data_IF_745417371491
#
_entry.id   IF_745417371491
#
_cell.length_a   1.000
_cell.length_b   1.000
_cell.length_c   1.000
_cell.angle_alpha   90.00
_cell.angle_beta   90.00
_cell.angle_gamma   90.00
#
_symmetry.space_group_name_H-M   'P 1'
#
loop_
_entity.id
_entity.type
_entity.pdbx_description
1 polymer ?
#
# COMPACT_ATOMS: atom_id res chain seq x y z
N UNK A 1 -18.26 80.76 -8.95
CA UNK A 1 -18.04 79.50 -8.42
C UNK A 1 -17.29 78.82 -8.15
N UNK A 2 -16.99 79.06 -6.65
CA UNK A 2 -15.44 78.20 -6.49
C UNK A 2 -16.33 77.24 -5.06
N UNK A 3 -16.12 76.08 -5.38
CA UNK A 3 -16.57 75.00 -4.42
C UNK A 3 -15.78 73.41 -5.00
N UNK A 4 -14.18 73.62 -4.86
CA UNK A 4 -13.55 72.26 -4.86
C UNK A 4 -14.19 71.92 -3.27
N UNK A 5 -13.89 70.70 -3.66
CA UNK A 5 -14.58 69.51 -2.64
C UNK A 5 -13.51 69.19 -1.60
N UNK A 6 -13.37 69.90 -0.50
CA UNK A 6 -11.48 69.58 0.24
C UNK A 6 -11.85 68.47 0.97
N UNK A 7 -12.94 67.45 0.85
CA UNK A 7 -12.39 65.89 1.61
C UNK A 7 -12.09 65.04 0.74
N UNK A 8 -12.06 65.46 -0.34
CA UNK A 8 -11.32 64.47 -1.62
C UNK A 8 -9.79 64.26 -0.90
N UNK A 9 -9.44 62.79 -0.06
CA UNK A 9 -8.72 61.94 0.76
C UNK A 9 -7.96 62.10 -0.31
N UNK A 10 -6.45 62.17 -0.20
CA UNK A 10 -5.46 62.37 -1.11
C UNK A 10 -5.45 61.00 -1.72
N UNK A 11 -5.10 60.48 -3.03
CA UNK A 11 -5.45 59.45 -3.70
C UNK A 11 -3.99 58.56 -3.28
N UNK A 12 -3.08 59.01 -2.56
CA UNK A 12 -1.67 58.92 -2.52
C UNK A 12 -1.49 57.62 -1.59
N UNK A 13 -2.49 56.94 -0.91
CA UNK A 13 -2.68 56.53 0.12
C UNK A 13 -3.04 55.05 -0.08
N UNK A 14 -3.40 54.51 -1.55
CA UNK A 14 -3.39 52.66 -1.77
C UNK A 14 -2.20 52.16 -1.42
N UNK A 15 -1.71 51.48 -0.44
CA UNK A 15 -0.72 50.45 -0.19
C UNK A 15 -0.89 49.72 -1.71
N UNK A 16 0.12 49.47 -2.67
CA UNK A 16 0.00 48.34 -3.55
C UNK A 16 0.06 47.56 -2.76
N UNK A 17 -0.34 46.50 -3.13
CA UNK A 17 -0.70 45.23 -2.37
C UNK A 17 1.11 44.36 -3.21
N UNK A 18 1.29 44.08 -2.79
CA UNK A 18 2.32 43.15 -2.83
C UNK A 18 2.46 41.69 -3.13
N UNK A 19 2.68 41.42 -4.28
CA UNK A 19 2.84 39.56 -4.88
C UNK A 19 2.74 39.19 -3.37
N UNK A 20 2.14 37.82 -3.14
CA UNK A 20 2.52 36.96 -1.97
C UNK A 20 2.85 35.86 -2.87
N UNK A 21 4.21 34.80 -2.69
CA UNK A 21 4.84 34.09 -3.39
C UNK A 21 5.22 32.73 -2.80
N UNK A 22 4.97 31.43 -2.77
CA UNK A 22 5.17 30.63 -2.05
C UNK A 22 6.70 30.09 -2.17
N UNK A 23 7.53 30.02 -1.03
CA UNK A 23 9.07 30.13 -1.46
C UNK A 23 9.17 28.22 -2.11
N UNK A 24 9.21 27.73 -2.99
CA UNK A 24 9.14 26.19 -3.38
C UNK A 24 11.18 26.22 -3.20
N UNK A 25 10.99 25.00 -3.53
CA UNK A 25 12.29 24.92 -3.37
C UNK A 25 13.14 24.90 -4.78
N UNK A 26 14.25 25.42 -4.73
CA UNK A 26 14.99 26.28 -6.17
C UNK A 26 14.52 27.58 -6.83
N UNK A 27 13.41 28.20 -6.22
CA UNK A 27 13.07 29.64 -6.64
C UNK A 27 14.04 30.73 -6.24
N UNK A 28 14.72 30.78 -7.21
CA UNK A 28 15.48 31.62 -7.10
C UNK A 28 15.10 33.13 -6.78
N UNK A 29 15.22 34.37 -5.67
CA UNK A 29 15.05 35.41 -5.08
C UNK A 29 16.39 35.67 -5.16
N UNK A 30 15.99 37.44 -4.74
CA UNK A 30 16.84 38.76 -4.51
C UNK A 30 16.46 38.98 -2.98
N UNK A 31 17.24 39.45 -2.33
CA UNK A 31 17.16 39.70 -0.77
C UNK A 31 17.09 41.29 -1.26
N UNK A 32 15.72 42.25 -0.93
CA UNK A 32 15.96 43.73 -1.38
C UNK A 32 16.92 44.44 -0.81
N UNK A 33 17.23 44.42 0.84
CA UNK A 33 18.03 44.88 1.22
C UNK A 33 19.70 44.72 1.41
N UNK A 34 19.86 43.55 1.01
CA UNK A 34 21.51 43.11 0.96
C UNK A 34 21.71 42.99 -0.54
N UNK A 35 20.35 42.73 -1.64
CA UNK A 35 20.83 42.53 -2.69
C UNK A 35 21.67 41.26 -3.04
N UNK A 36 21.45 40.05 -2.11
CA UNK A 36 21.77 38.39 -2.10
C UNK A 36 20.82 37.60 -2.66
N UNK A 37 21.44 37.36 -4.50
CA UNK A 37 20.34 36.70 -4.95
C UNK A 37 20.78 35.18 -4.70
N UNK A 38 19.90 34.20 -4.17
CA UNK A 38 19.93 32.59 -4.36
C UNK A 38 18.21 32.32 -4.20
N UNK A 39 19.11 30.28 -4.55
CA UNK A 39 17.62 29.37 -4.65
C UNK A 39 17.93 28.98 -3.54
N UNK A 40 16.25 28.99 -3.31
CA UNK A 40 15.59 28.60 -2.01
C UNK A 40 16.01 27.18 -1.54
N UNK A 41 16.74 26.63 -0.58
CA UNK A 41 17.06 26.02 -0.26
C UNK A 41 16.54 25.08 1.09
N UNK A 42 15.81 25.80 2.10
CA UNK A 42 15.29 25.45 2.74
C UNK A 42 14.52 26.19 3.51
N UNK A 43 14.19 26.21 5.00
CA UNK A 43 13.37 26.77 5.81
C UNK A 43 14.10 26.88 7.21
N UNK A 44 14.24 27.99 8.23
CA UNK A 44 14.37 28.25 9.81
C UNK A 44 13.12 29.00 10.45
N UNK A 45 13.04 28.36 11.66
CA UNK A 45 11.91 29.07 12.45
C UNK A 45 12.80 29.75 13.88
N UNK A 46 13.20 30.63 14.08
CA UNK A 46 13.71 31.23 15.99
C UNK A 46 12.01 32.12 16.28
N UNK A 47 12.26 32.71 17.26
CA UNK A 47 11.83 33.12 18.50
C UNK A 47 11.45 34.32 17.79
N UNK A 48 12.46 35.46 16.27
CA UNK A 48 11.78 36.71 15.81
C UNK A 48 11.39 35.71 14.64
N UNK A 49 10.71 35.01 14.33
CA UNK A 49 9.89 34.60 12.60
C UNK A 49 10.27 33.53 12.29
N UNK A 50 9.79 33.47 11.02
CA UNK A 50 10.16 32.54 9.85
C UNK A 50 11.27 33.46 9.15
N UNK A 51 11.97 32.01 8.66
CA UNK A 51 13.50 32.49 7.59
C UNK A 51 13.30 31.58 6.47
N UNK A 52 13.81 32.03 5.58
CA UNK A 52 14.14 31.32 4.31
C UNK A 52 15.70 31.23 4.66
N UNK A 53 16.28 30.44 3.89
CA UNK A 53 17.64 29.92 3.62
C UNK A 53 18.05 29.63 2.31
N UNK A 54 18.72 30.88 1.35
CA UNK A 54 18.94 30.90 0.33
C UNK A 54 20.27 30.80 0.06
N UNK A 55 20.83 29.71 -0.95
CA UNK A 55 21.88 29.38 -1.51
C UNK A 55 22.51 30.45 -2.66
N UNK A 56 23.20 30.92 -3.28
CA UNK A 56 24.32 31.57 -4.19
C UNK A 56 25.18 30.69 -5.11
N UNK A 57 24.83 30.75 -6.30
CA UNK A 57 26.12 30.34 -7.48
C UNK A 57 26.87 29.56 -6.85
N UNK A 58 27.36 30.12 -5.97
CA UNK A 58 29.14 29.43 -5.31
C UNK A 58 28.76 28.55 -4.30
N UNK A 59 27.47 28.15 -3.53
CA UNK A 59 27.08 27.55 -2.74
C UNK A 59 27.28 28.08 -1.10
N UNK A 60 26.87 29.45 -0.97
CA UNK A 60 27.20 30.13 0.14
C UNK A 60 25.25 30.35 0.37
N UNK A 61 25.12 29.50 1.89
CA UNK A 61 23.92 29.66 2.23
C UNK A 61 23.47 30.72 3.64
N UNK A 62 22.65 31.24 3.54
CA UNK A 62 22.24 32.86 4.09
C UNK A 62 20.56 32.36 4.32
N UNK A 63 20.56 33.00 5.89
CA UNK A 63 18.91 32.83 6.60
C UNK A 63 18.80 34.85 6.09
N UNK A 64 17.52 35.02 5.33
CA UNK A 64 16.92 36.02 5.54
C UNK A 64 15.29 35.96 5.85
N UNK A 65 14.55 36.65 6.75
CA UNK A 65 13.59 36.89 7.46
C UNK A 65 12.50 36.96 6.61
N UNK A 66 11.48 36.28 6.42
CA UNK A 66 10.42 36.08 5.68
C UNK A 66 9.34 37.57 6.15
N UNK A 67 9.51 38.87 5.73
CA UNK A 67 9.04 40.19 6.15
C UNK A 67 8.24 40.18 4.74
N UNK A 68 7.07 41.16 5.10
CA UNK A 68 6.56 41.66 3.90
C UNK A 68 7.13 42.80 2.66
N UNK A 69 7.26 42.22 1.78
CA UNK A 69 8.01 42.89 0.49
C UNK A 69 9.81 43.37 0.03
N UNK A 70 10.31 41.74 1.06
CA UNK A 70 11.67 41.66 1.48
C UNK A 70 12.58 41.64 0.33
N UNK A 71 11.89 40.40 -0.51
CA UNK A 71 12.50 39.68 -1.49
C UNK A 71 12.21 40.60 -3.28
N UNK A 72 13.28 40.10 -4.23
CA UNK A 72 12.89 40.18 -5.25
C UNK A 72 12.49 39.64 -6.25
N UNK A 73 11.65 39.36 -7.22
CA UNK A 73 11.55 38.41 -8.55
C UNK A 73 11.52 38.97 -9.48
N UNK A 74 12.46 39.11 -10.65
CA UNK A 74 12.66 39.61 -11.79
C UNK A 74 12.46 41.31 -11.58
N UNK A 75 13.35 41.80 -10.13
CA UNK A 75 13.03 43.17 -9.95
C UNK A 75 12.08 44.08 -9.23
N UNK A 76 11.15 42.93 -8.93
CA UNK A 76 9.44 43.24 -8.88
C UNK A 76 9.69 43.01 -7.10
N UNK A 77 9.03 43.59 -5.33
CA UNK A 77 8.74 43.25 -4.19
C UNK A 77 7.92 42.16 -4.62
N UNK A 78 7.94 40.86 -3.91
CA UNK A 78 7.12 39.99 -3.01
C UNK A 78 7.65 39.61 -1.77
N UNK A 79 6.77 38.97 -1.15
CA UNK A 79 6.48 38.84 -0.11
C UNK A 79 6.49 37.18 -0.18
N UNK A 80 7.99 36.53 0.40
CA UNK A 80 7.95 35.18 0.34
C UNK A 80 7.08 34.28 1.29
N UNK A 81 6.53 33.43 1.03
CA UNK A 81 5.37 32.56 2.48
C UNK A 81 5.69 31.01 2.17
N UNK A 82 5.94 30.56 3.11
CA UNK A 82 6.17 28.87 3.80
C UNK A 82 5.16 28.56 2.78
N UNK A 83 5.58 27.43 1.76
CA UNK A 83 4.61 26.42 1.03
C UNK A 83 3.89 25.80 1.87
N UNK A 84 2.51 25.39 1.57
CA UNK A 84 1.80 24.80 2.43
C UNK A 84 2.06 23.08 2.60
N UNK A 85 2.40 22.38 3.34
CA UNK A 85 2.47 20.97 3.15
C UNK A 85 1.62 20.15 2.14
N UNK A 86 2.53 19.90 1.32
CA UNK A 86 1.31 18.59 0.49
C UNK A 86 1.08 17.59 1.32
N UNK A 87 -0.55 17.42 1.60
CA UNK A 87 -1.00 16.10 1.95
C UNK A 87 -0.29 14.97 1.62
N UNK A 88 0.29 13.60 2.10
CA UNK A 88 0.35 12.55 1.39
C UNK A 88 -0.62 12.25 0.65
N UNK A 89 -0.46 11.85 -0.43
CA UNK A 89 -1.44 11.44 -1.53
C UNK A 89 -1.70 9.85 -1.06
N UNK A 90 -3.10 9.73 -0.70
CA UNK A 90 -3.76 8.38 0.20
C UNK A 90 -3.03 7.59 -1.18
N UNK A 91 -3.02 6.28 -0.31
CA UNK A 91 -2.72 5.07 -1.48
C UNK A 91 -3.96 4.92 -2.10
N UNK A 92 -4.81 4.69 -3.47
CA UNK A 92 -5.64 4.39 -4.37
C UNK A 92 -5.97 3.09 -4.60
N UNK A 93 -4.53 2.26 -4.06
CA UNK A 93 -4.68 1.18 -4.46
C UNK A 93 -4.89 0.37 -3.31
N UNK A 94 -5.04 -1.01 -3.08
CA UNK A 94 -4.91 -2.44 -1.98
C UNK A 94 -3.77 -2.84 -2.22
N UNK A 95 -3.56 -3.68 -1.06
CA UNK A 95 -2.24 -4.64 -1.07
C UNK A 95 -2.62 -6.01 -2.44
N UNK A 96 -3.81 -6.22 -2.80
CA UNK A 96 -4.06 -6.97 -4.42
C UNK A 96 -4.03 -5.95 -5.45
N UNK A 97 -3.52 -4.81 -5.52
CA UNK A 97 -3.67 -3.73 -6.46
C UNK A 97 -4.81 -3.15 -7.04
N UNK A 98 -5.69 -4.06 -6.39
CA UNK A 98 -7.52 -3.14 -6.51
C UNK A 98 -7.43 -1.61 -6.43
N UNK A 99 -8.70 -1.16 -6.49
CA UNK A 99 -8.95 0.45 -6.32
C UNK A 99 -9.55 0.40 -4.90
N UNK A 100 -9.01 0.99 -3.70
CA UNK A 100 -9.28 1.02 -2.20
C UNK A 100 -10.58 1.43 -2.34
N UNK A 101 -11.29 0.83 -1.47
CA UNK A 101 -12.66 1.91 -1.23
C UNK A 101 -12.66 1.94 -0.04
N UNK A 102 -13.22 3.15 0.53
CA UNK A 102 -12.86 4.16 1.67
C UNK A 102 -14.36 4.25 2.12
N UNK A 103 -14.78 3.92 3.93
CA UNK A 103 -15.73 3.85 4.42
C UNK A 103 -16.65 2.90 4.68
N UNK A 104 -15.93 1.50 4.27
CA UNK A 104 -16.35 0.16 4.70
C UNK A 104 -17.35 0.32 6.18
N UNK A 105 -18.67 -0.33 5.86
CA UNK A 105 -19.43 -0.35 6.72
C UNK A 105 -19.49 -1.65 6.97
N UNK A 106 -19.55 -2.75 8.42
CA UNK A 106 -19.35 -3.89 8.69
C UNK A 106 -20.55 -4.21 7.84
N UNK A 107 -20.19 -5.29 6.73
CA UNK A 107 -21.55 -6.37 6.24
C UNK A 107 -22.11 -7.56 6.65
N UNK A 108 -23.06 -8.00 6.68
CA UNK A 108 -23.21 -9.14 6.89
C UNK A 108 -22.23 -10.31 5.88
N UNK A 109 -21.34 -11.23 6.03
CA UNK A 109 -20.69 -11.80 5.48
C UNK A 109 -22.00 -12.71 4.20
N UNK A 110 -21.17 -12.46 2.95
CA UNK A 110 -21.71 -13.25 2.21
C UNK A 110 -21.67 -15.04 2.66
N UNK A 111 -22.69 -15.52 2.09
CA UNK A 111 -23.27 -16.89 2.15
C UNK A 111 -22.19 -17.32 1.77
N UNK A 112 -21.35 -17.51 0.59
CA UNK A 112 -20.02 -17.86 -0.12
C UNK A 112 -18.65 -18.04 0.86
N UNK A 113 -18.05 -19.17 0.82
CA UNK A 113 -16.85 -19.07 1.43
C UNK A 113 -14.99 -19.25 0.36
N UNK A 114 -14.02 -19.02 0.92
CA UNK A 114 -13.07 -19.53 0.34
C UNK A 114 -12.50 -20.57 1.99
N UNK A 115 -11.78 -21.67 1.40
CA UNK A 115 -11.37 -22.43 2.22
C UNK A 115 -9.62 -22.67 1.88
N UNK A 116 -8.83 -23.08 3.02
CA UNK A 116 -7.99 -22.49 2.71
C UNK A 116 -7.31 -24.29 3.68
N UNK A 117 -5.74 -24.93 2.92
CA UNK A 117 -5.28 -26.00 3.71
C UNK A 117 -5.06 -25.51 5.04
N UNK A 118 -4.24 -24.06 5.62
CA UNK A 118 -3.85 -24.04 6.52
C UNK A 118 -4.13 -22.44 7.07
N UNK A 119 -3.10 -22.34 8.21
CA UNK A 119 -3.48 -21.30 9.03
C UNK A 119 -2.45 -19.99 8.26
N UNK A 120 -1.18 -20.64 7.90
CA UNK A 120 -0.41 -19.43 7.17
C UNK A 120 -0.96 -19.17 5.48
N UNK A 121 -1.75 -20.32 4.73
CA UNK A 121 -2.33 -19.70 3.69
C UNK A 121 -3.68 -18.49 4.30
N UNK A 122 -4.36 -18.50 5.21
CA UNK A 122 -5.43 -17.82 5.78
C UNK A 122 -5.25 -16.67 5.53
N UNK A 123 -3.80 -16.59 6.72
CA UNK A 123 -2.86 -15.42 6.72
C UNK A 123 -2.76 -14.28 5.78
N UNK A 124 -1.65 -15.46 4.77
CA UNK A 124 -1.27 -14.65 3.40
C UNK A 124 -2.30 -14.22 2.86
N UNK A 125 -3.69 -15.02 2.38
CA UNK A 125 -4.84 -14.46 2.12
C UNK A 125 -5.72 -13.39 2.21
N UNK A 126 -5.68 -13.09 3.48
CA UNK A 126 -5.98 -11.71 4.95
C UNK A 126 -5.00 -10.95 4.50
N UNK A 127 -3.83 -10.92 4.35
CA UNK A 127 -2.88 -10.08 4.51
C UNK A 127 -3.13 -8.98 3.24
N UNK A 128 -2.87 -10.24 1.68
CA UNK A 128 -2.86 -9.46 0.52
C UNK A 128 -3.99 -8.99 -0.34
N UNK A 129 -5.32 -9.98 0.49
CA UNK A 129 -6.88 -9.88 -0.31
C UNK A 129 -7.80 -9.25 0.94
N UNK A 130 -7.37 -8.86 1.86
CA UNK A 130 -8.34 -9.37 2.91
C UNK A 130 -9.48 -7.64 2.71
N UNK A 131 -8.58 -6.90 2.13
CA UNK A 131 -9.23 -5.52 1.81
C UNK A 131 -10.80 -6.23 1.07
N UNK A 132 -10.48 -6.55 -0.25
CA UNK A 132 -11.44 -7.08 -1.38
C UNK A 132 -12.29 -7.93 -0.51
N UNK A 133 -12.02 -8.64 0.02
CA UNK A 133 -13.01 -10.18 0.35
C UNK A 133 -13.83 -9.55 1.17
N UNK A 134 -13.06 -8.37 2.51
CA UNK A 134 -14.57 -7.77 3.27
C UNK A 134 -15.23 -6.26 2.18
N UNK A 135 -14.60 -6.28 1.01
CA UNK A 135 -15.64 -5.18 0.20
C UNK A 135 -16.91 -6.82 -0.23
N UNK A 136 -16.46 -7.21 -0.54
CA UNK A 136 -17.79 -8.41 -1.12
C UNK A 136 -18.25 -9.22 -0.02
N UNK A 137 -17.37 -9.60 1.40
CA UNK A 137 -18.25 -9.74 2.09
C UNK A 137 -17.38 -11.44 2.51
N UNK A 138 -16.97 -11.97 1.43
CA UNK A 138 -16.43 -13.08 1.37
C UNK A 138 -15.43 -13.33 2.92
N UNK A 139 -15.66 -14.53 3.67
CA UNK A 139 -15.21 -15.27 4.94
C UNK A 139 -13.93 -16.58 4.09
N UNK A 140 -12.38 -16.42 4.52
CA UNK A 140 -11.72 -17.33 4.50
C UNK A 140 -11.39 -18.38 5.70
N UNK A 141 -11.79 -19.43 5.93
CA UNK A 141 -11.74 -20.71 6.81
C UNK A 141 -10.45 -21.83 6.43
N UNK A 142 -9.77 -22.06 7.54
CA UNK A 142 -9.22 -23.27 7.18
C UNK A 142 -9.48 -24.44 7.40
N UNK A 143 -9.57 -25.71 6.40
CA UNK A 143 -9.64 -27.20 6.87
C UNK A 143 -8.92 -27.69 7.68
N UNK A 144 -8.07 -27.56 8.30
CA UNK A 144 -6.73 -28.27 9.13
C UNK A 144 -6.48 -29.45 8.71
N UNK A 145 -6.46 -29.27 7.12
CA UNK A 145 -6.17 -30.36 6.33
C UNK A 145 -7.01 -30.72 5.18
N UNK A 146 -6.53 -31.00 4.15
CA UNK A 146 -7.72 -31.24 2.72
C UNK A 146 -8.45 -32.56 3.01
N UNK A 147 -8.13 -33.44 3.67
CA UNK A 147 -8.86 -34.55 4.33
C UNK A 147 -10.39 -34.75 5.13
N UNK A 148 -10.68 -33.19 5.53
CA UNK A 148 -11.83 -33.04 5.74
C UNK A 148 -12.70 -32.44 5.03
N UNK A 149 -12.21 -32.02 4.08
CA UNK A 149 -13.32 -31.57 2.81
C UNK A 149 -14.30 -32.04 2.47
N UNK A 150 -14.83 -33.01 2.69
CA UNK A 150 -16.02 -33.76 2.12
C UNK A 150 -16.79 -33.39 2.86
N UNK A 151 -16.50 -33.74 4.27
CA UNK A 151 -17.47 -33.67 5.52
C UNK A 151 -17.78 -32.19 5.91
N UNK A 152 -16.86 -31.38 5.54
CA UNK A 152 -16.94 -30.05 5.59
C UNK A 152 -18.11 -29.28 4.84
N UNK A 153 -17.82 -29.67 3.25
CA UNK A 153 -18.97 -29.70 2.26
C UNK A 153 -20.02 -30.16 2.09
N UNK A 154 -20.68 -31.12 3.04
CA UNK A 154 -21.99 -32.39 3.44
C UNK A 154 -22.04 -31.06 4.50
N UNK A 155 -21.63 -30.62 5.49
CA UNK A 155 -22.03 -29.63 6.55
C UNK A 155 -22.22 -28.44 6.15
N UNK A 156 -21.87 -27.91 5.56
CA UNK A 156 -21.87 -26.67 4.67
C UNK A 156 -23.21 -26.50 3.87
N UNK A 157 -22.78 -27.08 2.87
CA UNK A 157 -24.26 -27.37 1.55
C UNK A 157 -24.48 -26.45 0.34
N UNK A 158 -22.78 -26.48 0.16
CA UNK A 158 -23.03 -25.45 -1.47
C UNK A 158 -24.10 -25.70 -2.50
N UNK A 159 -24.60 -24.25 -3.18
CA UNK A 159 -25.66 -24.11 -3.96
C UNK A 159 -25.13 -23.39 -4.11
N UNK A 160 -26.49 -22.05 -5.18
CA UNK A 160 -26.54 -21.04 -5.77
C UNK A 160 -26.75 -20.15 -4.51
N UNK A 161 -26.09 -19.23 -5.43
CA UNK A 161 -25.70 -18.16 -3.87
C UNK A 161 -24.70 -18.27 -2.88
N UNK A 162 -24.11 -19.68 -2.53
CA UNK A 162 -23.95 -20.25 -1.56
C UNK A 162 -22.67 -21.41 -2.05
N UNK A 163 -21.40 -20.45 -2.47
CA UNK A 163 -20.29 -21.23 -3.31
C UNK A 163 -19.21 -21.40 -2.50
N UNK A 164 -17.91 -22.77 -2.27
CA UNK A 164 -17.00 -22.86 -1.67
C UNK A 164 -16.03 -22.65 -3.01
N UNK A 165 -15.11 -21.78 -2.38
CA UNK A 165 -13.48 -21.95 -3.00
C UNK A 165 -12.52 -22.61 -2.30
N UNK A 166 -12.14 -23.50 -2.99
CA UNK A 166 -10.99 -24.03 -1.78
C UNK A 166 -9.61 -23.88 -2.75
N UNK A 167 -8.37 -23.55 -1.73
CA UNK A 167 -7.58 -23.32 -2.02
C UNK A 167 -6.42 -24.25 -1.37
N UNK A 168 -5.73 -25.05 -2.55
CA UNK A 168 -4.91 -26.27 -2.09
C UNK A 168 -3.63 -26.12 -2.09
N UNK A 169 -2.44 -26.39 -1.46
CA UNK A 169 -1.04 -26.70 -1.41
C UNK A 169 -0.61 -27.74 -2.23
N UNK A 170 0.26 -27.49 -2.85
CA UNK A 170 0.89 -28.11 -3.80
C UNK A 170 0.09 -29.23 -4.79
N UNK A 171 -0.94 -28.58 -5.52
CA UNK A 171 -1.71 -28.86 -6.39
C UNK A 171 -0.97 -29.23 -7.52
N UNK A 172 -0.72 -30.93 -7.91
CA UNK A 172 -0.17 -31.30 -9.31
C UNK A 172 -0.84 -32.67 -9.42
N UNK A 173 -1.38 -32.46 -10.48
CA UNK A 173 -2.00 -33.67 -11.79
C UNK A 173 -1.40 -34.95 -11.00
N UNK A 174 -2.05 -35.90 -10.08
CA UNK A 174 -1.47 -37.29 -10.30
C UNK A 174 -1.52 -37.06 -8.52
N UNK A 175 -1.35 -35.94 -7.42
CA UNK A 175 -0.84 -35.60 -6.46
C UNK A 175 -2.10 -36.75 -5.43
N UNK A 176 -2.10 -36.84 -3.72
CA UNK A 176 -3.21 -37.37 -3.09
C UNK A 176 -4.53 -36.67 -3.36
N UNK A 177 -3.87 -35.30 -3.36
CA UNK A 177 -4.95 -33.91 -3.23
C UNK A 177 -5.73 -34.39 -4.31
N UNK A 178 -5.01 -34.11 -5.46
CA UNK A 178 -6.01 -34.44 -6.77
C UNK A 178 -7.24 -35.05 -6.91
N UNK A 179 -7.29 -36.74 -6.05
CA UNK A 179 -7.84 -37.12 -6.09
C UNK A 179 -9.11 -37.00 -4.79
N UNK A 180 -9.02 -36.22 -3.57
CA UNK A 180 -9.93 -35.47 -2.88
C UNK A 180 -10.73 -34.45 -3.67
N UNK A 181 -10.21 -33.98 -4.89
CA UNK A 181 -11.29 -33.13 -5.34
C UNK A 181 -11.90 -33.10 -6.26
N UNK A 182 -12.00 -34.25 -6.64
CA UNK A 182 -12.91 -34.59 -7.88
C UNK A 182 -14.56 -34.65 -7.50
N UNK A 183 -15.20 -34.57 -8.51
CA UNK A 183 -16.58 -34.74 -8.33
C UNK A 183 -17.67 -34.06 -7.30
N UNK A 184 -16.88 -32.76 -7.10
CA UNK A 184 -17.58 -31.80 -5.98
C UNK A 184 -18.81 -31.18 -6.17
N UNK A 185 -19.35 -31.52 -7.59
CA UNK A 185 -20.24 -30.42 -8.40
C UNK A 185 -20.02 -29.28 -8.56
N UNK A 186 -21.20 -28.37 -8.78
CA UNK A 186 -20.52 -27.19 -9.82
C UNK A 186 -20.50 -26.04 -8.81
N UNK A 187 -21.01 -26.10 -7.54
CA UNK A 187 -21.07 -24.98 -6.54
C UNK A 187 -19.69 -25.00 -5.46
N UNK A 188 -18.70 -25.77 -6.23
CA UNK A 188 -17.42 -26.13 -5.36
C UNK A 188 -16.06 -25.61 -6.53
N UNK A 189 -15.04 -24.81 -6.65
CA UNK A 189 -14.26 -24.85 -7.18
C UNK A 189 -12.98 -24.92 -6.36
N UNK A 190 -12.11 -25.88 -6.94
CA UNK A 190 -10.80 -26.26 -6.45
C UNK A 190 -9.88 -25.53 -6.96
N UNK A 191 -8.84 -24.67 -6.82
CA UNK A 191 -7.83 -24.40 -7.27
C UNK A 191 -6.36 -24.76 -6.11
N UNK A 192 -5.35 -24.16 -6.52
CA UNK A 192 -3.93 -24.43 -5.72
C UNK A 192 -2.74 -24.15 -6.77
N UNK A 193 -1.51 -24.19 -6.08
CA UNK A 193 -0.01 -23.29 -6.33
C UNK A 193 0.74 -25.09 -6.16
N UNK A 194 2.03 -24.96 -7.38
CA UNK A 194 2.58 -26.07 -7.25
C UNK A 194 3.84 -26.13 -6.40
N UNK A 195 3.38 -25.54 -5.30
CA UNK A 195 4.76 -25.00 -4.48
C UNK A 195 4.13 -26.36 -3.31
N UNK A 196 5.20 -26.84 -2.77
CA UNK A 196 5.07 -27.37 -1.56
C UNK A 196 4.47 -26.76 -0.24
N UNK A 197 4.96 -25.65 -0.43
CA UNK A 197 4.25 -25.02 0.82
C UNK A 197 3.89 -23.47 0.60
N UNK A 198 2.67 -22.75 1.12
CA UNK A 198 2.59 -21.37 1.03
C UNK A 198 3.83 -20.74 1.16
N UNK A 199 4.83 -20.97 1.71
CA UNK A 199 6.01 -19.94 2.13
C UNK A 199 6.80 -20.02 0.57
N UNK A 200 6.69 -21.08 -0.15
CA UNK A 200 7.17 -21.06 -0.88
C UNK A 200 6.54 -20.38 -2.45
N UNK A 201 5.10 -19.51 -2.29
CA UNK A 201 4.53 -19.17 -2.89
C UNK A 201 4.85 -17.47 -2.78
N UNK A 202 5.87 -17.15 -1.70
CA UNK A 202 6.67 -15.56 -1.90
C UNK A 202 7.97 -15.82 -2.42
N UNK A 203 8.20 -14.60 -2.89
CA UNK A 203 9.29 -14.90 -3.96
C UNK A 203 10.56 -14.33 -3.01
N UNK A 204 11.32 -15.01 -3.25
CA UNK A 204 13.11 -15.35 -2.49
C UNK A 204 13.59 -13.64 -2.04
N UNK A 205 13.36 -12.83 -3.51
CA UNK A 205 13.58 -11.83 -3.52
C UNK A 205 12.86 -10.59 -2.03
N UNK A 206 11.57 -10.98 -2.02
CA UNK A 206 10.46 -10.44 -0.90
C UNK A 206 11.35 -10.63 0.50
N UNK A 207 11.52 -12.24 1.02
CA UNK A 207 12.57 -12.62 2.01
C UNK A 207 14.18 -12.47 2.12
N UNK A 208 14.55 -11.80 0.89
CA UNK A 208 15.91 -11.61 1.34
C UNK A 208 17.13 -12.66 0.28
N UNK A 209 16.66 -13.80 -0.09
CA UNK A 209 17.60 -15.04 -0.08
C UNK A 209 17.18 -15.02 -2.20
N UNK A 210 18.33 -15.72 -2.31
CA UNK A 210 18.37 -15.89 -3.71
C UNK A 210 17.43 -16.81 -4.46
N UNK A 211 17.28 -17.81 -3.95
CA UNK A 211 16.30 -19.05 -4.10
C UNK A 211 15.63 -19.97 -2.49
N UNK A 212 14.33 -20.21 -2.95
CA UNK A 212 14.25 -21.40 -1.91
C UNK A 212 14.91 -22.19 -1.80
N UNK A 213 15.32 -23.04 -0.85
CA UNK A 213 16.54 -24.06 -0.40
C UNK A 213 15.41 -25.50 -0.90
N UNK A 214 15.94 -26.15 -1.55
CA UNK A 214 15.80 -27.59 -1.95
C UNK A 214 15.67 -28.47 -0.29
N UNK A 215 14.63 -29.23 -0.10
CA UNK A 215 14.07 -29.97 1.00
C UNK A 215 14.35 -31.17 0.31
N UNK A 216 15.29 -32.29 1.12
CA UNK A 216 14.76 -33.59 0.45
C UNK A 216 13.50 -34.28 1.22
N UNK A 217 13.22 -35.33 0.06
CA UNK A 217 11.73 -35.92 0.87
C UNK A 217 12.16 -36.78 1.93
N UNK A 218 11.11 -36.66 2.84
CA UNK A 218 11.00 -37.09 4.13
C UNK A 218 11.39 -36.42 5.71
N UNK A 219 12.26 -34.93 4.91
CA UNK A 219 12.37 -33.95 6.07
C UNK A 219 11.04 -33.10 5.77
N UNK A 220 10.48 -32.53 7.20
CA UNK A 220 10.01 -31.43 6.77
C UNK A 220 10.10 -30.32 6.38
N UNK A 221 8.87 -29.36 5.51
CA UNK A 221 9.73 -28.77 4.83
C UNK A 221 10.04 -27.32 5.54
N UNK A 222 9.24 -27.13 6.25
CA UNK A 222 9.73 -26.19 7.09
C UNK A 222 10.72 -25.88 7.86
N UNK A 223 10.88 -26.96 8.61
CA UNK A 223 12.18 -27.38 9.45
C UNK A 223 13.28 -27.41 8.52
N UNK A 224 13.55 -28.09 7.25
CA UNK A 224 14.52 -27.82 6.52
C UNK A 224 14.79 -26.87 5.90
N UNK A 225 13.85 -26.12 5.27
CA UNK A 225 13.89 -24.39 4.86
C UNK A 225 14.73 -23.59 5.92
N UNK A 226 13.99 -23.62 7.25
CA UNK A 226 14.79 -22.54 8.08
C UNK A 226 16.30 -22.91 8.78
N UNK A 227 16.68 -24.53 8.84
CA UNK A 227 17.77 -25.07 9.02
C UNK A 227 19.04 -24.61 8.17
N UNK A 228 18.09 -25.00 6.77
CA UNK A 228 19.41 -24.52 5.80
C UNK A 228 19.66 -23.20 5.86
N UNK A 229 18.74 -21.57 5.91
CA UNK A 229 19.03 -20.58 5.73
C UNK A 229 19.31 -20.13 7.37
N UNK A 230 19.10 -20.95 7.69
CA UNK A 230 19.30 -20.07 9.77
C UNK A 230 18.46 -19.30 10.31
N UNK A 231 17.23 -19.48 10.10
CA UNK A 231 15.82 -18.64 10.39
C UNK A 231 15.49 -19.14 12.01
N UNK A 232 16.15 -20.46 11.98
CA UNK A 232 15.27 -20.98 13.83
C UNK A 232 14.15 -21.89 13.37
N UNK A 233 13.73 -21.71 14.56
CA UNK A 233 12.30 -22.57 14.35
C UNK A 233 11.34 -22.44 13.13
N UNK A 234 10.32 -23.19 12.83
CA UNK A 234 9.24 -22.79 11.73
C UNK A 234 8.32 -21.28 12.19
N UNK A 235 8.16 -21.27 13.18
CA UNK A 235 7.78 -20.24 14.12
C UNK A 235 8.17 -18.68 13.21
N UNK A 236 9.54 -18.39 13.72
CA UNK A 236 10.54 -17.56 13.50
C UNK A 236 10.60 -17.11 12.09
N UNK A 237 10.69 -18.60 11.71
CA UNK A 237 10.68 -18.65 9.94
C UNK A 237 9.59 -18.16 9.30
N UNK A 238 8.04 -18.42 9.67
CA UNK A 238 6.38 -18.21 9.18
C UNK A 238 6.77 -16.16 9.45
N UNK A 239 7.12 -15.55 10.74
CA UNK A 239 7.10 -14.32 11.08
C UNK A 239 8.06 -13.89 10.02
N UNK A 240 9.53 -14.16 9.56
CA UNK A 240 10.03 -13.22 8.49
C UNK A 240 9.59 -13.38 7.34
N UNK A 241 8.65 -14.97 6.52
CA UNK A 241 7.94 -14.88 5.22
C UNK A 241 6.61 -13.93 5.56
N UNK A 242 5.84 -13.86 6.27
CA UNK A 242 4.75 -13.11 6.69
C UNK A 242 4.92 -11.54 6.79
N UNK A 243 6.09 -11.33 7.43
CA UNK A 243 6.68 -9.66 7.57
C UNK A 243 7.00 -9.07 5.75
N UNK A 244 7.91 -10.23 5.67
CA UNK A 244 8.35 -9.60 4.12
C UNK A 244 7.11 -9.44 2.73
N UNK A 245 5.88 -9.79 3.10
CA UNK A 245 4.82 -9.57 1.92
C UNK A 245 4.21 -8.43 2.58
N UNK A 246 4.22 -7.66 1.46
CA UNK A 246 3.49 -6.19 1.89
C UNK A 246 2.36 -6.23 0.67
N UNK A 247 2.49 -6.56 -0.50
CA UNK A 247 1.54 -6.91 -1.74
C UNK A 247 1.77 -7.92 -2.96
N UNK A 248 0.45 -8.44 -3.26
CA UNK A 248 0.52 -9.40 -4.20
C UNK A 248 1.73 -9.53 -5.10
N UNK A 249 2.84 -8.49 -5.49
CA UNK A 249 3.68 -8.26 -6.07
C UNK A 249 4.81 -9.01 -5.15
N UNK A 250 5.02 -9.20 -4.06
CA UNK A 250 5.87 -10.49 -3.47
C UNK A 250 5.38 -11.75 -3.04
N UNK A 251 4.35 -12.10 -4.36
CA UNK A 251 4.17 -13.43 -4.43
C UNK A 251 4.49 -13.97 -5.62
N UNK A 252 4.51 -15.27 -5.73
CA UNK A 252 4.35 -15.71 -7.31
C UNK A 252 3.04 -15.94 -7.68
N UNK A 253 3.12 -15.49 -9.15
CA UNK A 253 1.92 -15.93 -10.20
C UNK A 253 1.04 -16.76 -9.78
N UNK A 254 1.45 -18.47 -9.52
CA UNK A 254 0.67 -19.22 -9.29
C UNK A 254 -0.45 -18.99 -8.40
N UNK A 255 0.17 -18.35 -7.34
CA UNK A 255 -0.65 -18.53 -6.44
C UNK A 255 -1.91 -17.67 -6.27
N UNK A 256 -1.46 -16.26 -6.85
CA UNK A 256 -2.61 -15.04 -6.84
C UNK A 256 -3.15 -15.38 -8.08
N UNK A 257 -2.91 -15.76 -9.22
CA UNK A 257 -4.03 -16.71 -10.32
C UNK A 257 -4.94 -17.52 -9.88
N UNK A 258 -4.38 -18.09 -8.42
CA UNK A 258 -5.66 -19.18 -7.68
C UNK A 258 -6.20 -18.79 -6.99
N UNK A 259 -5.58 -17.78 -6.14
CA UNK A 259 -6.84 -16.99 -5.33
C UNK A 259 -7.97 -16.02 -6.44
N UNK A 260 -7.23 -15.14 -7.37
CA UNK A 260 -7.97 -14.48 -8.03
C UNK A 260 -9.23 -15.38 -8.82
N UNK A 261 -9.02 -16.33 -9.03
CA UNK A 261 -10.15 -17.09 -9.78
C UNK A 261 -11.23 -17.87 -8.65
N UNK A 262 -10.77 -17.90 -7.53
CA UNK A 262 -11.45 -18.14 -6.45
C UNK A 262 -12.14 -16.70 -5.62
N UNK A 263 -11.91 -15.90 -5.43
CA UNK A 263 -12.45 -14.88 -5.27
C UNK A 263 -13.69 -14.57 -6.74
N UNK A 264 -13.47 -14.64 -7.96
CA UNK A 264 -14.53 -14.21 -9.27
C UNK A 264 -15.72 -15.61 -8.97
N UNK A 265 -15.10 -16.85 -8.74
CA UNK A 265 -15.91 -17.88 -8.63
C UNK A 265 -16.84 -17.77 -7.46
N UNK A 266 -15.93 -17.57 -5.90
CA UNK A 266 -17.22 -16.96 -5.02
C UNK A 266 -18.09 -15.59 -5.02
N UNK A 267 -18.26 -14.76 -5.77
CA UNK A 267 -18.49 -13.49 -5.95
C UNK A 267 -18.92 -13.29 -7.17
N UNK A 268 -19.15 -14.14 -8.37
CA UNK A 268 -19.96 -14.06 -9.33
C UNK A 268 -21.34 -13.82 -9.19
N UNK A 269 -22.18 -12.68 -9.40
CA UNK A 269 -23.99 -12.34 -9.55
C UNK A 269 -24.09 -13.54 -10.05
N UNK A 270 -25.68 -13.99 -9.27
CA UNK A 270 -26.52 -15.10 -10.31
C UNK A 270 -26.89 -14.43 -11.71
#
# INVERSE_FOLDING_TARGET
MYGGDIFSGHSRARKRAVARVDAERDLVVEDAASGFCGAVVGFDRSYDGEFVKLEDARGAVRLFAMREAAFLIDGQPVTLVRPAPTAPKRETRSASGSTRVEGLRARVAAASRIWVEGVHDAALVERVWGHDLRVEGVVVEHLEGLDNLAARLTEFGPGAGRRVGVLVDHLVTGSKETQLTTGLGPHVLVTGHPFIDVWQAVRPAAVGIREWPQVPRGEDWKTGVCRRLGWGTPQEGWRRVYNAVDSFRDLEAPLIGAVERLIDFVTEPE
#
